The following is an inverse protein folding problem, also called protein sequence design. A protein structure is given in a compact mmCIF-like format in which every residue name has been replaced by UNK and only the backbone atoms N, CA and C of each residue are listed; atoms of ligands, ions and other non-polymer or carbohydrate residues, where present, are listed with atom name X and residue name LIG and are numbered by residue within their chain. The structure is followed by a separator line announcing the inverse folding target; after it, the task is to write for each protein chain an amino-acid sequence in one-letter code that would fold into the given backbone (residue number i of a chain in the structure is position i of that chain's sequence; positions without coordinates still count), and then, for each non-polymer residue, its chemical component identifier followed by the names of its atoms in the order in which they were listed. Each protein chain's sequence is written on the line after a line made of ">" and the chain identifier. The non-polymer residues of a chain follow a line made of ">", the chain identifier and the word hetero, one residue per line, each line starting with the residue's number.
data_IF_603887915625
#
_entry.id   IF_603887915625
#
_cell.length_a   1.000
_cell.length_b   1.000
_cell.length_c   1.000
_cell.angle_alpha   90.00
_cell.angle_beta   90.00
_cell.angle_gamma   90.00
#
_symmetry.space_group_name_H-M   'P 1'
#
loop_
_entity.id
_entity.type
_entity.pdbx_description
1 polymer ?
#
# COMPACT_ATOMS: atom_id res chain seq x y z
N UNK A 1 3.81 13.73 -3.48
CA UNK A 1 3.24 13.48 -5.03
C UNK A 1 2.58 12.10 -5.02
N UNK A 2 2.53 11.50 -3.86
CA UNK A 2 1.67 9.95 -4.13
C UNK A 2 0.37 10.33 -3.56
N UNK A 3 0.22 11.55 -2.28
CA UNK A 3 -0.96 12.31 -1.63
C UNK A 3 -1.95 12.37 -3.57
N UNK A 4 -1.42 13.09 -4.08
CA UNK A 4 -1.67 13.97 -4.71
C UNK A 4 -2.69 13.17 -5.85
N UNK A 5 -2.01 12.24 -6.31
CA UNK A 5 -1.87 11.52 -7.42
C UNK A 5 -3.61 10.23 -6.92
N UNK A 6 -3.67 10.05 -5.54
CA UNK A 6 -4.44 9.25 -4.87
C UNK A 6 -5.61 9.81 -4.44
N UNK A 7 -5.52 11.68 -4.58
CA UNK A 7 -6.42 12.42 -4.61
C UNK A 7 -7.24 12.43 -5.87
N UNK A 8 -6.44 12.39 -6.83
CA UNK A 8 -7.04 12.91 -8.39
C UNK A 8 -7.45 11.52 -8.77
N UNK A 9 -7.20 10.36 -7.99
CA UNK A 9 -7.58 8.75 -8.58
C UNK A 9 -9.05 8.52 -7.38
N UNK A 10 -9.45 9.12 -6.77
CA UNK A 10 -10.49 9.55 -5.93
C UNK A 10 -10.04 8.60 -4.84
N UNK A 11 -8.85 7.94 -4.66
CA UNK A 11 -8.96 6.83 -3.74
C UNK A 11 -9.09 7.83 -2.24
N UNK A 12 -9.44 6.86 -0.73
CA UNK A 12 -9.73 7.81 0.20
C UNK A 12 -10.35 8.47 0.47
N UNK A 13 -11.46 8.60 -0.29
CA UNK A 13 -12.32 9.63 0.04
C UNK A 13 -13.15 10.12 1.51
N UNK A 14 -12.90 9.18 2.10
CA UNK A 14 -13.48 9.18 3.72
C UNK A 14 -12.02 9.44 5.14
N UNK A 15 -11.01 9.30 4.59
CA UNK A 15 -9.68 9.47 5.37
C UNK A 15 -8.76 10.14 5.02
N UNK A 16 -8.29 10.57 6.18
CA UNK A 16 -7.06 11.16 5.93
C UNK A 16 -5.72 11.39 4.90
N UNK A 17 -5.58 12.05 4.32
CA UNK A 17 -5.06 11.57 3.48
C UNK A 17 -3.41 12.29 3.19
N UNK A 18 -2.80 11.39 4.09
CA UNK A 18 -1.58 12.05 4.28
C UNK A 18 -0.10 10.88 2.98
N UNK A 19 0.90 11.29 2.62
CA UNK A 19 1.73 10.31 1.77
C UNK A 19 2.22 9.26 2.69
N UNK A 20 1.82 9.01 4.05
CA UNK A 20 2.54 7.46 4.42
C UNK A 20 0.85 6.55 4.65
N UNK A 21 -0.11 7.43 4.62
CA UNK A 21 -1.37 6.42 4.21
C UNK A 21 -1.81 5.96 3.18
N UNK A 22 -1.24 6.43 1.71
CA UNK A 22 -1.82 6.21 0.71
C UNK A 22 -0.56 5.43 0.14
N UNK A 23 0.76 5.79 1.03
CA UNK A 23 1.82 4.53 0.40
C UNK A 23 1.29 3.12 1.80
N UNK A 24 0.69 3.44 2.80
CA UNK A 24 0.29 1.97 2.90
C UNK A 24 -1.22 1.16 2.52
N UNK A 25 -1.90 2.18 1.86
CA UNK A 25 -3.24 1.72 1.67
C UNK A 25 -2.69 0.97 0.07
N UNK A 26 -1.68 1.67 -0.94
CA UNK A 26 -1.35 0.59 -2.06
C UNK A 26 -0.52 -0.36 -2.29
N UNK A 27 0.73 -0.10 -0.89
CA UNK A 27 1.15 -1.73 -0.30
C UNK A 27 0.18 -2.59 -0.33
N UNK A 28 -0.67 -2.69 1.06
CA UNK A 28 -1.77 -3.41 0.99
C UNK A 28 -2.43 -3.85 -0.51
N UNK A 29 -2.70 -2.98 -0.88
CA UNK A 29 -3.47 -3.42 -2.71
C UNK A 29 -2.82 -4.28 -3.09
N UNK A 30 -1.69 -3.80 -3.59
CA UNK A 30 -0.91 -4.83 -4.90
C UNK A 30 -0.49 -6.01 -4.01
N UNK A 31 -0.07 -5.92 -2.68
CA UNK A 31 -0.08 -7.31 -1.68
C UNK A 31 -1.30 -8.28 -1.78
N UNK A 32 -2.06 -7.72 -1.90
CA UNK A 32 -3.54 -8.72 -2.07
C UNK A 32 -3.91 -8.64 -3.67
N UNK A 33 -3.01 -8.08 -4.70
CA UNK A 33 -3.44 -8.58 -5.76
C UNK A 33 -2.26 -9.46 -6.16
N UNK A 34 -1.42 -10.01 -5.55
CA UNK A 34 -0.49 -11.14 -5.09
C UNK A 34 1.11 -10.65 -6.25
N UNK A 35 1.05 -9.21 -6.00
CA UNK A 35 2.16 -8.86 -6.54
C UNK A 35 3.60 -9.09 -5.57
N UNK A 36 4.40 -9.17 -6.75
CA UNK A 36 5.74 -9.61 -5.79
C UNK A 36 6.53 -8.24 -5.33
N UNK A 37 6.75 -7.92 -4.05
CA UNK A 37 7.42 -7.08 -3.35
C UNK A 37 8.58 -6.00 -3.73
N UNK A 38 9.11 -6.74 -4.94
CA UNK A 38 10.07 -5.61 -5.96
C UNK A 38 9.03 -5.02 -6.74
N UNK A 39 8.27 -5.51 -7.16
CA UNK A 39 7.42 -4.57 -8.28
C UNK A 39 6.69 -3.73 -7.59
N UNK A 40 6.37 -4.42 -6.39
CA UNK A 40 5.67 -3.07 -5.10
C UNK A 40 6.69 -2.17 -4.98
N UNK A 41 7.78 -2.44 -4.57
CA UNK A 41 8.96 -1.32 -4.31
C UNK A 41 9.05 -0.24 -5.46
N UNK A 42 8.78 -0.49 -6.68
CA UNK A 42 8.97 0.21 -7.49
C UNK A 42 7.85 0.94 -7.90
N UNK A 43 6.83 0.72 -7.64
CA UNK A 43 5.45 1.11 -7.43
C UNK A 43 5.52 2.05 -6.83
N UNK A 44 5.38 2.21 -5.69
CA UNK A 44 5.56 2.69 -4.29
C UNK A 44 6.82 3.70 -3.85
N UNK A 45 7.78 3.37 -4.55
CA UNK A 45 8.51 3.94 -4.42
C UNK A 45 9.32 4.09 -3.14
N UNK A 46 9.87 2.40 -2.54
CA UNK A 46 10.34 2.46 -1.77
C UNK A 46 11.91 2.21 -1.81
N UNK A 47 13.07 2.38 -1.12
CA UNK A 47 14.05 2.04 -0.97
C UNK A 47 14.40 0.83 -0.75
N UNK A 48 13.71 0.49 -0.10
CA UNK A 48 14.26 -1.05 0.27
C UNK A 48 12.70 -1.90 0.84
N UNK A 49 12.95 -3.10 0.42
CA UNK A 49 11.89 -4.24 0.16
C UNK A 49 11.33 -4.60 1.62
N UNK A 50 12.32 -4.62 2.61
CA UNK A 50 12.32 -5.37 4.02
C UNK A 50 11.03 -3.60 4.73
N UNK A 51 11.05 -2.44 4.76
CA UNK A 51 9.82 -1.49 4.23
C UNK A 51 8.54 -1.94 3.90
N UNK A 52 8.41 -2.86 2.92
CA UNK A 52 7.25 -3.13 2.64
C UNK A 52 6.41 -4.80 2.72
N UNK A 53 7.96 -5.22 3.63
CA UNK A 53 7.62 -6.75 3.96
C UNK A 53 6.61 -6.60 5.47
N UNK A 54 6.99 -5.56 6.44
CA UNK A 54 6.70 -4.43 7.82
C UNK A 54 5.01 -4.49 7.35
N UNK A 55 4.45 -4.69 6.45
CA UNK A 55 3.27 -4.27 6.18
C UNK A 55 2.49 -5.39 6.55
N UNK A 56 2.77 -6.67 6.72
CA UNK A 56 2.70 -8.30 6.87
C UNK A 56 1.68 -8.38 7.90
N UNK A 57 1.27 -7.45 8.37
CA UNK A 57 0.05 -7.37 8.89
C UNK A 57 -0.96 -7.87 8.63
N UNK A 58 -0.81 -9.27 8.10
CA UNK A 58 -2.20 -10.47 7.76
C UNK A 58 -3.42 -9.58 8.29
N UNK A 59 -3.90 -8.71 7.14
CA UNK A 59 -5.52 -8.45 7.66
C UNK A 59 -5.91 -9.99 7.71
N UNK A 60 -6.44 -9.26 9.33
CA UNK A 60 -7.11 -10.64 9.90
C UNK A 60 -8.01 -11.93 9.67
N UNK A 61 -8.56 -11.26 8.58
CA UNK A 61 -9.58 -11.68 7.20
C UNK A 61 -8.88 -12.89 6.71
N UNK A 62 -7.97 -12.96 6.44
CA UNK A 62 -7.57 -13.75 5.94
C UNK A 62 -7.06 -15.25 6.75
N UNK A 63 -6.70 -15.42 7.82
CA UNK A 63 -6.44 -16.42 8.85
C UNK A 63 -7.73 -17.05 9.31
N UNK A 64 -9.01 -16.99 8.63
CA UNK A 64 -10.36 -17.66 8.52
C UNK A 64 -10.77 -17.91 7.48
N UNK A 65 -10.13 -18.90 7.02
CA UNK A 65 -11.12 -20.33 6.19
C UNK A 65 -10.35 -21.20 6.34
#
# INVERSE_FOLDING_TARGET
>A
MLKAMAKDAGFLKHKRITNHSVRKFLVQKLRNANIPPTETMAITGHNNVQSITNYSNISVEQQQK
#
